data_IF_410617497217
#
_entry.id   IF_410617497217
#
_cell.length_a   1.000
_cell.length_b   1.000
_cell.length_c   1.000
_cell.angle_alpha   90.00
_cell.angle_beta   90.00
_cell.angle_gamma   90.00
#
_symmetry.space_group_name_H-M   'P 1'
#
loop_
_entity.id
_entity.type
_entity.pdbx_description
1 polymer ?
#
# COMPACT_ATOMS: atom_id res chain seq x y z
N UNK A 1 -33.57 -1.34 -18.09
CA UNK A 1 -32.93 -2.09 -16.84
C UNK A 1 -32.03 -1.54 -16.20
N UNK A 2 -32.05 -1.40 -14.43
CA UNK A 2 -31.25 -0.72 -13.73
C UNK A 2 -30.70 -1.66 -13.13
N UNK A 3 -29.20 -1.81 -13.68
CA UNK A 3 -27.97 -2.21 -12.95
C UNK A 3 -27.88 -1.21 -11.09
N UNK A 4 -28.08 -1.90 -10.39
CA UNK A 4 -28.32 -0.95 -9.04
C UNK A 4 -26.63 -1.80 -8.57
N UNK A 5 -25.81 -0.57 -8.96
CA UNK A 5 -24.56 -1.05 -8.18
C UNK A 5 -24.57 -0.91 -6.96
N UNK A 6 -24.23 -2.02 -5.70
CA UNK A 6 -24.27 -1.94 -4.39
C UNK A 6 -22.18 -2.36 -3.70
N UNK A 7 -22.03 -0.97 -3.20
CA UNK A 7 -21.14 -1.07 -2.47
C UNK A 7 -20.66 -1.94 -0.83
N UNK A 8 -20.11 -2.49 -0.87
CA UNK A 8 -19.90 -3.33 0.63
C UNK A 8 -18.34 -3.08 1.26
N UNK A 9 -18.42 -3.09 2.25
CA UNK A 9 -17.09 -3.02 2.94
C UNK A 9 -16.62 -4.25 3.63
N UNK A 10 -15.01 -4.10 2.75
CA UNK A 10 -14.68 -5.86 2.99
C UNK A 10 -13.93 -5.97 4.26
N UNK A 11 -13.21 -4.63 4.23
CA UNK A 11 -12.00 -5.34 6.04
C UNK A 11 -11.95 -3.81 6.05
N UNK A 12 -10.80 -3.06 7.12
CA UNK A 12 -10.43 -1.94 7.91
C UNK A 12 -9.10 -2.71 8.55
N UNK A 13 -8.49 -1.88 8.31
CA UNK A 13 -6.95 -2.05 9.09
C UNK A 13 -6.65 -0.89 9.72
N UNK A 14 -5.97 -0.74 10.88
CA UNK A 14 -5.39 0.39 11.70
C UNK A 14 -4.26 0.75 10.45
N UNK A 15 -3.84 1.71 10.10
CA UNK A 15 -3.12 1.89 9.24
C UNK A 15 -1.91 2.74 9.63
N UNK A 16 -1.73 3.87 9.21
CA UNK A 16 -0.47 5.04 9.79
C UNK A 16 -1.19 5.86 10.67
N UNK A 17 0.22 6.57 11.49
CA UNK A 17 -0.49 7.51 12.59
C UNK A 17 -0.48 8.99 11.73
N UNK A 18 -0.60 9.01 10.54
CA UNK A 18 -0.75 9.97 9.98
C UNK A 18 -1.34 9.82 8.43
N UNK A 19 -1.97 11.00 7.83
CA UNK A 19 -2.57 10.67 6.31
C UNK A 19 -1.50 9.43 5.62
N UNK A 20 -3.13 8.86 5.05
CA UNK A 20 -2.66 7.50 4.44
C UNK A 20 -2.53 8.46 2.41
N UNK A 21 -0.89 8.65 1.76
CA UNK A 21 -1.17 9.17 0.84
C UNK A 21 -0.80 8.64 -0.81
N UNK A 22 -0.67 7.40 -0.07
CA UNK A 22 -1.01 5.92 -1.34
C UNK A 22 -1.09 5.06 -0.91
N UNK A 23 -1.91 4.51 -2.14
CA UNK A 23 -2.48 2.65 -1.82
C UNK A 23 -2.62 2.49 -3.06
N UNK A 24 -1.56 0.98 -2.84
CA UNK A 24 -1.56 0.29 -4.33
C UNK A 24 -2.13 -1.16 -4.12
N UNK A 25 -2.46 -2.27 -5.23
CA UNK A 25 -2.28 -3.31 -4.93
C UNK A 25 -1.34 -4.13 -5.12
N UNK A 26 -0.54 -5.17 -4.64
CA UNK A 26 1.19 -5.71 -4.69
C UNK A 26 0.18 -6.98 -5.50
N UNK A 27 1.08 -7.17 -6.42
CA UNK A 27 0.99 -8.40 -7.27
C UNK A 27 -0.55 -8.55 -8.15
N UNK A 28 -0.34 -9.86 -8.98
CA UNK A 28 -1.54 -9.96 -10.23
C UNK A 28 -2.80 -10.56 -9.42
N UNK A 29 -2.57 -11.50 -8.07
CA UNK A 29 -3.50 -12.21 -7.62
C UNK A 29 -4.45 -11.50 -6.38
N UNK A 30 -3.91 -10.41 -6.15
CA UNK A 30 -4.79 -8.76 -5.70
C UNK A 30 -4.55 -9.34 -3.95
N UNK A 31 -4.36 -10.01 -3.54
CA UNK A 31 -4.15 -10.49 -1.78
C UNK A 31 -3.50 -9.59 -1.01
N UNK A 32 -2.62 -8.97 -1.29
CA UNK A 32 -1.70 -8.02 -0.92
C UNK A 32 -2.29 -6.51 -1.38
N UNK A 33 -1.90 -5.34 -0.44
CA UNK A 33 -2.06 -3.98 -0.76
C UNK A 33 -0.81 -3.57 -0.13
N UNK A 34 -0.47 -2.24 -0.18
CA UNK A 34 0.92 -1.66 0.19
C UNK A 34 0.22 -0.44 0.34
N UNK A 35 0.32 0.27 1.30
CA UNK A 35 0.36 1.71 1.69
C UNK A 35 1.15 2.75 2.13
N UNK A 36 1.48 3.70 1.49
CA UNK A 36 2.56 4.98 2.48
C UNK A 36 1.82 5.87 3.10
N UNK A 37 2.31 6.99 3.75
CA UNK A 37 2.35 7.99 4.40
C UNK A 37 2.73 9.11 4.81
N UNK A 38 2.41 9.84 5.80
CA UNK A 38 2.59 11.11 6.15
C UNK A 38 3.29 10.97 7.65
N UNK A 39 3.60 9.63 7.95
CA UNK A 39 4.28 8.86 9.25
C UNK A 39 5.77 8.41 8.92
N UNK A 40 6.09 8.57 7.61
CA UNK A 40 7.13 7.91 6.93
C UNK A 40 7.08 6.92 6.84
N UNK A 41 6.44 5.66 7.04
CA UNK A 41 6.14 4.38 6.93
C UNK A 41 5.75 4.05 5.24
N UNK A 42 5.95 2.36 4.74
CA UNK A 42 5.21 1.78 4.08
C UNK A 42 4.67 0.35 4.64
N UNK A 43 3.30 0.27 4.52
CA UNK A 43 2.76 -1.10 5.41
C UNK A 43 1.98 -1.70 4.56
N UNK A 44 2.45 -2.95 4.84
CA UNK A 44 1.96 -4.31 3.29
C UNK A 44 0.38 -4.76 4.50
N UNK A 45 -0.22 -5.10 3.95
CA UNK A 45 -1.54 -6.20 4.34
C UNK A 45 -1.96 -7.02 3.41
N UNK A 46 -2.26 -8.06 4.47
CA UNK A 46 -2.63 -9.28 3.38
C UNK A 46 -4.59 -8.75 3.45
N UNK A 47 -5.17 -8.84 2.31
CA UNK A 47 -6.68 -8.82 2.36
C UNK A 47 -7.20 -10.27 2.85
N UNK A 48 -6.41 -10.99 2.46
CA UNK A 48 -7.18 -12.95 2.61
C UNK A 48 -7.13 -13.06 4.58
N UNK A 49 -6.22 -12.64 4.97
CA UNK A 49 -5.52 -13.00 6.33
C UNK A 49 -6.46 -11.76 7.15
N UNK A 50 -6.59 -10.72 6.75
CA UNK A 50 -7.07 -9.05 6.96
C UNK A 50 -6.36 -8.31 8.09
N UNK A 51 -5.17 -8.68 8.10
CA UNK A 51 -4.21 -8.17 8.72
C UNK A 51 -2.61 -7.56 8.03
N UNK A 52 -2.12 -6.83 8.79
CA UNK A 52 -1.09 -6.36 8.58
C UNK A 52 0.29 -7.47 8.63
N UNK A 53 0.79 -7.49 7.39
CA UNK A 53 2.04 -8.45 7.70
C UNK A 53 3.67 -7.75 7.79
N UNK A 54 3.68 -6.37 7.13
CA UNK A 54 4.69 -5.65 7.56
C UNK A 54 4.45 -4.26 7.41
N UNK A 55 5.30 -3.59 7.94
CA UNK A 55 5.34 -2.00 8.47
C UNK A 55 7.07 -1.53 8.64
N UNK A 56 7.68 -1.05 7.84
CA UNK A 56 8.79 -0.52 7.28
C UNK A 56 8.90 1.01 7.16
N UNK A 57 9.92 1.61 8.22
CA UNK A 57 10.25 2.96 8.28
C UNK A 57 11.41 2.97 6.96
N UNK A 58 11.02 4.14 6.09
CA UNK A 58 11.43 4.57 4.81
C UNK A 58 12.36 5.40 4.72
N UNK A 59 11.60 6.57 6.01
CA UNK A 59 11.98 8.37 6.07
C UNK A 59 11.40 8.91 7.15
N UNK A 60 12.01 9.88 7.15
CA UNK A 60 11.75 10.53 8.45
C UNK A 60 10.85 11.85 8.03
N UNK A 61 10.72 11.69 6.89
CA UNK A 61 9.60 12.79 6.08
C UNK A 61 8.37 12.05 5.58
N UNK A 62 7.81 12.76 5.17
CA UNK A 62 6.44 12.15 4.41
C UNK A 62 6.65 10.98 2.94
N UNK A 63 6.23 10.11 2.87
CA UNK A 63 5.66 9.61 1.83
C UNK A 63 4.82 10.07 0.90
N UNK A 64 5.10 10.06 -0.41
CA UNK A 64 4.27 10.73 -1.28
C UNK A 64 3.30 10.08 -1.90
N UNK A 65 3.97 8.84 -2.74
CA UNK A 65 3.69 7.45 -3.55
C UNK A 65 4.32 6.64 -3.49
N UNK A 66 3.33 5.11 -3.83
CA UNK A 66 4.26 3.84 -4.28
C UNK A 66 3.93 3.82 -5.32
N UNK A 67 4.64 2.76 -6.20
CA UNK A 67 4.47 1.87 -6.85
C UNK A 67 4.71 0.32 -7.16
N UNK A 68 4.26 -0.38 -7.28
CA UNK A 68 4.69 -2.01 -7.04
C UNK A 68 5.24 -2.35 -8.68
N UNK A 69 6.02 -3.27 -8.85
CA UNK A 69 6.54 -3.57 -9.89
C UNK A 69 7.22 -5.18 -9.87
N UNK A 70 6.82 -6.00 -10.61
CA UNK A 70 7.26 -7.45 -10.65
C UNK A 70 7.90 -7.62 -11.97
N UNK A 71 9.74 -8.32 -11.68
CA UNK A 71 10.44 -8.44 -12.89
C UNK A 71 10.10 -9.51 -13.57
N UNK A 72 10.35 -9.87 -14.81
CA UNK A 72 10.43 -10.92 -15.19
C UNK A 72 11.10 -12.08 -15.49
N UNK A 73 12.23 -11.93 -14.42
CA UNK A 73 12.37 -13.12 -13.55
C UNK A 73 11.86 -13.08 -11.91
N UNK A 74 10.63 -12.71 -11.86
CA UNK A 74 10.14 -13.06 -10.49
C UNK A 74 10.53 -11.92 -9.06
N UNK A 75 11.46 -11.05 -9.59
CA UNK A 75 11.86 -10.18 -8.36
C UNK A 75 10.84 -8.88 -8.55
N UNK A 76 10.18 -8.78 -7.11
CA UNK A 76 9.44 -8.27 -6.71
C UNK A 76 10.20 -7.13 -6.22
N UNK A 77 9.58 -5.41 -6.70
CA UNK A 77 10.40 -4.43 -6.47
C UNK A 77 9.34 -3.49 -6.18
N UNK A 78 9.10 -2.60 -4.75
CA UNK A 78 8.50 -1.70 -4.01
C UNK A 78 9.41 -0.58 -4.38
N UNK A 79 8.55 0.74 -4.60
CA UNK A 79 9.07 2.40 -4.66
C UNK A 79 8.19 2.96 -3.86
N UNK A 80 8.45 3.73 -2.92
CA UNK A 80 8.53 4.66 -2.63
C UNK A 80 9.00 6.18 -2.44
N UNK A 81 8.21 7.27 -3.17
CA UNK A 81 8.16 8.57 -2.84
C UNK A 81 8.80 9.17 -1.86
N UNK A 82 9.76 10.22 -1.43
CA UNK A 82 9.83 10.84 -0.06
C UNK A 82 10.17 12.01 -0.85
N UNK A 83 9.61 13.03 0.53
CA UNK A 83 9.84 14.24 0.88
C UNK A 83 11.35 14.88 1.31
N UNK A 84 11.65 13.88 1.66
CA UNK A 84 13.29 13.91 1.81
C UNK A 84 14.21 13.91 0.94
N UNK A 85 13.69 13.64 -0.57
CA UNK A 85 14.54 14.03 -1.98
C UNK A 85 15.01 12.66 -2.87
N UNK A 86 14.81 11.67 -1.48
CA UNK A 86 15.58 9.93 -1.67
C UNK A 86 14.01 9.13 -2.59
N UNK A 87 14.72 8.50 -3.36
CA UNK A 87 13.97 7.03 -3.81
C UNK A 87 14.64 5.83 -3.72
#
# INVERSE_FOLDING_TARGET
RNHKMSLNKSAVFPSHKDMVSGLIQMNGNGDDIASVGHDGMLKIYSLKNKKLTRSVSLSNLPLSSCIFYQTPSGKSILVAGSWDNTL
#
